data_IF_144745999681
#
_entry.id   IF_144745999681
#
_cell.length_a   1.000
_cell.length_b   1.000
_cell.length_c   1.000
_cell.angle_alpha   90.00
_cell.angle_beta   90.00
_cell.angle_gamma   90.00
#
_symmetry.space_group_name_H-M   'P 1'
#
loop_
_entity.id
_entity.type
_entity.pdbx_description
1 polymer ?
#
# COMPACT_ATOMS: atom_id res chain seq x y z
N UNK A 1 15.29 7.91 32.92
CA UNK A 1 15.57 6.69 32.61
C UNK A 1 14.72 5.93 31.06
N UNK A 2 15.49 6.08 30.43
CA UNK A 2 15.10 5.03 29.41
C UNK A 2 14.59 3.91 29.52
N UNK A 3 13.90 3.19 29.40
CA UNK A 3 13.25 2.23 29.93
C UNK A 3 13.49 1.47 28.47
N UNK A 4 14.60 0.64 28.40
CA UNK A 4 14.69 -0.31 26.95
C UNK A 4 14.06 -1.52 27.38
N UNK A 5 12.91 -2.26 27.41
CA UNK A 5 11.93 -3.43 26.73
C UNK A 5 12.83 -3.68 26.35
N UNK A 6 13.60 -5.28 26.71
CA UNK A 6 14.71 -5.73 26.30
C UNK A 6 14.30 -7.21 25.20
N UNK A 7 12.80 -6.77 24.62
CA UNK A 7 12.53 -7.88 23.62
C UNK A 7 10.79 -6.97 23.03
N UNK A 8 10.93 -6.12 23.00
CA UNK A 8 10.15 -5.40 21.84
C UNK A 8 10.07 -5.76 20.28
N UNK A 9 10.10 -7.12 19.81
CA UNK A 9 9.28 -7.69 18.46
C UNK A 9 8.65 -6.40 18.28
N UNK A 10 9.17 -5.56 17.31
CA UNK A 10 8.59 -4.44 16.23
C UNK A 10 7.25 -4.90 15.38
N UNK A 11 6.51 -5.22 16.38
CA UNK A 11 4.95 -6.01 15.90
C UNK A 11 4.77 -4.99 14.56
N UNK A 12 5.31 -5.05 13.34
CA UNK A 12 3.42 -4.12 12.52
C UNK A 12 2.60 -4.16 12.25
N UNK A 13 1.66 -3.37 13.05
CA UNK A 13 0.67 -3.21 12.82
C UNK A 13 -0.28 -3.52 11.68
N UNK A 14 -1.55 -4.34 11.52
CA UNK A 14 -2.07 -4.26 10.52
C UNK A 14 -2.75 -3.47 9.72
N UNK A 15 -2.29 -2.27 10.30
CA UNK A 15 -2.71 -1.09 9.77
C UNK A 15 -1.31 -0.61 8.75
N UNK A 16 -0.02 -0.55 9.93
CA UNK A 16 1.04 -0.59 8.92
C UNK A 16 1.37 -1.50 7.60
N UNK A 17 0.89 -2.61 7.82
CA UNK A 17 1.53 -3.75 6.60
C UNK A 17 0.41 -3.35 5.47
N UNK A 18 -0.36 -2.80 5.69
CA UNK A 18 -1.53 -2.58 4.25
C UNK A 18 -1.17 -1.14 3.93
N UNK A 19 -0.64 -0.16 4.58
CA UNK A 19 -0.31 1.10 4.27
C UNK A 19 0.60 0.53 3.56
N UNK A 20 2.06 -0.39 4.06
CA UNK A 20 2.87 -0.37 3.23
C UNK A 20 2.80 -1.00 2.02
N UNK A 21 1.72 -2.13 1.91
CA UNK A 21 1.82 -3.07 0.30
C UNK A 21 0.66 -2.03 -0.32
N UNK A 22 -0.12 -0.93 0.44
CA UNK A 22 -0.59 0.25 -0.78
C UNK A 22 0.03 0.82 -1.50
N UNK A 23 2.03 1.68 -0.59
CA UNK A 23 2.42 1.96 -0.73
C UNK A 23 3.72 1.48 -1.83
N UNK A 24 4.14 0.42 -1.59
CA UNK A 24 4.05 -0.85 -2.80
C UNK A 24 4.05 -0.46 -4.23
N UNK A 25 2.57 -0.73 -3.73
CA UNK A 25 1.68 -1.26 -5.06
C UNK A 25 1.48 0.07 -5.94
N UNK A 26 1.44 1.19 -5.54
CA UNK A 26 1.63 2.64 -5.60
C UNK A 26 2.35 2.79 -6.33
N UNK A 27 3.98 2.74 -6.23
CA UNK A 27 5.19 2.51 -6.76
C UNK A 27 5.49 1.91 -8.18
N UNK A 28 4.64 0.22 -7.79
CA UNK A 28 4.69 -0.39 -9.26
C UNK A 28 3.92 -0.02 -10.60
N UNK A 29 2.92 0.66 -10.00
CA UNK A 29 1.57 0.77 -10.49
C UNK A 29 1.52 1.52 -12.09
N UNK A 30 2.48 2.63 -12.18
CA UNK A 30 2.55 3.52 -13.54
C UNK A 30 3.10 2.48 -14.15
N UNK A 31 4.43 1.89 -13.76
CA UNK A 31 5.34 0.68 -14.74
C UNK A 31 4.61 -0.34 -15.34
N UNK A 32 3.34 -1.09 -14.25
CA UNK A 32 2.71 -1.81 -14.82
C UNK A 32 1.68 -1.46 -15.94
N UNK A 33 1.17 -0.27 -16.01
CA UNK A 33 0.28 0.26 -17.17
C UNK A 33 1.18 0.59 -17.92
N UNK A 34 2.28 1.45 -18.51
CA UNK A 34 2.47 1.28 -19.23
C UNK A 34 3.69 0.52 -20.28
N UNK A 35 4.04 -0.85 -19.12
CA UNK A 35 4.51 -2.17 -19.74
C UNK A 35 2.96 -3.00 -20.48
N UNK A 36 1.41 -2.38 -19.60
CA UNK A 36 0.51 -3.67 -20.20
C UNK A 36 -0.39 -2.83 -21.55
N UNK A 37 -0.53 -1.45 -21.29
CA UNK A 37 -1.39 -0.87 -22.01
C UNK A 37 -0.33 0.11 -22.87
N UNK A 38 0.59 0.42 -22.62
CA UNK A 38 1.58 1.54 -23.40
C UNK A 38 1.19 2.90 -23.03
N UNK A 39 0.49 3.55 -21.80
CA UNK A 39 -0.26 4.29 -21.42
C UNK A 39 -0.13 4.64 -20.08
N UNK A 40 -0.32 5.92 -19.38
CA UNK A 40 -0.56 5.72 -18.25
C UNK A 40 -1.87 6.79 -17.54
N UNK A 41 -2.50 5.91 -16.66
CA UNK A 41 -3.64 6.44 -15.65
C UNK A 41 -4.58 5.93 -16.13
N UNK A 42 -4.78 4.51 -17.12
CA UNK A 42 -5.97 3.87 -17.34
C UNK A 42 -7.00 4.12 -16.18
N UNK A 43 -8.12 4.92 -16.07
CA UNK A 43 -9.35 4.48 -15.08
C UNK A 43 -9.70 3.06 -14.64
N UNK A 44 -10.02 2.43 -15.66
CA UNK A 44 -10.11 0.85 -15.48
C UNK A 44 -9.47 0.05 -15.02
N UNK A 45 -8.60 0.28 -14.46
CA UNK A 45 -6.91 -0.47 -14.39
C UNK A 45 -7.48 -1.13 -13.17
N UNK A 46 -7.52 -2.53 -12.98
CA UNK A 46 -7.79 -3.59 -11.96
C UNK A 46 -6.73 -3.43 -10.31
N UNK A 47 -5.82 -2.64 -10.85
CA UNK A 47 -4.93 -2.82 -9.65
C UNK A 47 -5.69 -1.58 -9.21
N UNK A 48 -6.04 -0.04 -9.54
CA UNK A 48 -6.45 0.88 -9.22
C UNK A 48 -7.64 0.52 -8.51
N UNK A 49 -8.47 -0.76 -8.42
CA UNK A 49 -9.33 -0.70 -7.98
C UNK A 49 -9.12 -1.50 -6.71
N UNK A 50 -7.52 -2.32 -6.89
CA UNK A 50 -7.41 -2.86 -6.11
C UNK A 50 -6.52 -1.66 -4.51
N UNK A 51 -6.20 -0.61 -5.39
CA UNK A 51 -5.43 0.20 -4.36
C UNK A 51 -6.79 1.05 -3.76
N UNK A 52 -7.50 1.69 -4.66
CA UNK A 52 -8.83 2.31 -3.45
C UNK A 52 -9.46 0.92 -2.49
N UNK A 53 -9.30 -0.10 -2.94
CA UNK A 53 -9.78 -1.21 -1.55
C UNK A 53 -8.57 -0.61 -0.43
N UNK A 54 -7.35 -0.79 -0.59
CA UNK A 54 -6.57 -0.84 0.20
C UNK A 54 -6.84 0.69 1.06
N UNK A 55 -6.82 1.15 0.43
CA UNK A 55 -6.63 3.37 0.68
C UNK A 55 -8.29 3.56 0.97
N UNK A 56 -9.14 3.02 0.83
CA UNK A 56 -10.84 3.10 2.09
C UNK A 56 -10.83 2.73 2.95
N UNK A 57 -10.06 3.43 4.31
CA UNK A 57 -10.62 3.79 5.47
C UNK A 57 -11.85 3.95 6.01
N UNK A 58 -12.72 3.34 6.20
CA UNK A 58 -14.34 3.35 6.64
C UNK A 58 -14.38 4.19 7.35
N UNK A 59 -14.37 5.08 7.61
CA UNK A 59 -14.39 6.47 8.36
C UNK A 59 -15.08 5.63 9.64
N UNK A 60 -15.17 5.67 10.23
CA UNK A 60 -16.15 4.73 11.72
C UNK A 60 -16.59 6.59 12.65
#
# INVERSE_FOLDING_TARGET
>A
MKEHLPTVRRAMTTFHVVHLAAGRLTAVHPRFQQEKYHCRGREDDPLNKCLKALLTSKKR
#
